data_IF_293914927399
#
_entry.id   IF_293914927399
#
_cell.length_a   1.000
_cell.length_b   1.000
_cell.length_c   1.000
_cell.angle_alpha   90.00
_cell.angle_beta   90.00
_cell.angle_gamma   90.00
#
_symmetry.space_group_name_H-M   'P 1'
#
loop_
_entity.id
_entity.type
_entity.pdbx_description
1 polymer ?
#
# COMPACT_ATOMS: atom_id res chain seq x y z
N UNK A 1 7.06 2.26 -11.51
CA UNK A 1 6.43 3.26 -11.14
C UNK A 1 4.98 3.08 -11.41
N UNK A 2 4.51 2.49 -12.52
CA UNK A 2 2.91 2.24 -12.95
C UNK A 2 2.36 1.30 -11.53
N UNK A 3 2.65 0.20 -11.64
CA UNK A 3 2.50 -0.48 -10.40
C UNK A 3 2.05 -0.15 -9.05
N UNK A 4 3.10 0.90 -8.80
CA UNK A 4 3.11 1.04 -7.19
C UNK A 4 2.01 2.40 -7.28
N UNK A 5 1.46 3.47 -8.51
CA UNK A 5 0.74 4.22 -8.46
C UNK A 5 -0.66 3.28 -8.54
N UNK A 6 -1.03 2.32 -9.18
CA UNK A 6 -2.20 2.17 -9.04
C UNK A 6 -2.43 0.92 -7.99
N UNK A 7 -1.77 0.46 -7.26
CA UNK A 7 -1.49 -0.28 -6.69
C UNK A 7 -2.36 0.98 -4.93
N UNK A 8 -1.81 2.14 -5.01
CA UNK A 8 -2.48 2.94 -4.57
C UNK A 8 -3.20 3.97 -4.45
N UNK A 9 -3.40 4.19 -6.25
CA UNK A 9 -5.00 4.48 -6.18
C UNK A 9 -6.34 3.13 -5.30
N UNK A 10 -5.84 1.88 -5.94
CA UNK A 10 -6.48 0.88 -5.35
C UNK A 10 -6.96 0.77 -4.03
N UNK A 11 -5.67 0.78 -3.28
CA UNK A 11 -5.79 1.01 -1.73
C UNK A 11 -6.49 2.32 -0.95
N UNK A 12 -6.35 3.50 -1.61
CA UNK A 12 -7.14 4.68 -1.59
C UNK A 12 -8.51 4.39 -2.00
N UNK A 13 -8.96 3.75 -2.81
CA UNK A 13 -10.59 3.53 -3.29
C UNK A 13 -10.74 2.42 -2.52
N UNK A 14 -10.39 1.37 -2.24
CA UNK A 14 -11.14 0.33 -1.20
C UNK A 14 -11.15 0.87 0.19
N UNK A 15 -10.02 1.42 0.82
CA UNK A 15 -10.09 2.43 1.74
C UNK A 15 -11.48 3.30 1.77
N UNK A 16 -11.53 4.73 1.34
CA UNK A 16 -12.53 5.28 0.96
C UNK A 16 -14.10 4.36 0.51
N UNK A 17 -14.20 3.23 -0.41
CA UNK A 17 -15.11 2.52 -0.23
C UNK A 17 -15.62 2.25 0.87
N UNK A 18 -14.78 1.47 1.61
CA UNK A 18 -14.97 0.88 3.38
C UNK A 18 -15.53 1.61 4.20
N UNK A 19 -15.05 2.95 4.23
CA UNK A 19 -15.79 4.30 4.81
C UNK A 19 -16.95 4.27 4.47
N UNK A 20 -17.71 4.35 3.19
CA UNK A 20 -18.69 4.81 2.30
C UNK A 20 -18.49 6.09 2.24
N UNK A 21 -17.25 6.70 1.93
CA UNK A 21 -16.96 8.07 1.26
C UNK A 21 -16.76 8.30 -0.22
N UNK A 22 -16.37 7.01 -0.80
CA UNK A 22 -16.79 7.01 -1.88
C UNK A 22 -17.45 5.57 -2.99
N UNK A 23 -17.76 6.06 -4.55
CA UNK A 23 -17.95 5.21 -4.90
C UNK A 23 -17.20 4.94 -6.28
N UNK A 24 -15.99 5.68 -6.21
CA UNK A 24 -14.79 5.47 -7.39
C UNK A 24 -14.58 3.85 -7.58
N UNK A 25 -14.25 2.96 -6.50
CA UNK A 25 -14.09 1.64 -6.69
C UNK A 25 -15.14 0.67 -7.74
N UNK A 26 -16.15 1.41 -8.15
CA UNK A 26 -16.88 0.73 -9.65
C UNK A 26 -16.15 0.99 -10.55
N UNK A 27 -15.23 1.67 -10.84
CA UNK A 27 -14.25 2.32 -11.54
C UNK A 27 -13.14 1.08 -11.65
N UNK A 28 -12.92 0.03 -10.71
CA UNK A 28 -11.77 -0.72 -10.64
C UNK A 28 -11.73 -1.63 -11.62
N UNK A 29 -12.48 -2.21 -12.45
CA UNK A 29 -12.52 -3.12 -13.57
C UNK A 29 -11.68 -2.54 -14.89
N UNK A 30 -12.02 -0.84 -14.62
CA UNK A 30 -11.52 -0.36 -16.04
C UNK A 30 -10.26 -0.01 -15.71
N UNK A 31 -9.82 0.10 -14.61
CA UNK A 31 -8.42 0.38 -14.39
C UNK A 31 -7.48 -1.30 -14.32
N UNK A 32 -8.71 -2.39 -13.74
CA UNK A 32 -7.77 -3.64 -14.28
C UNK A 32 -7.79 -4.03 -15.60
N UNK A 33 -8.24 -4.03 -16.55
CA UNK A 33 -8.62 -3.83 -18.06
C UNK A 33 -7.13 -2.87 -18.66
N UNK A 34 -6.78 -1.83 -18.12
CA UNK A 34 -5.63 -1.29 -18.09
C UNK A 34 -4.67 -1.66 -17.60
N UNK A 35 -4.43 -1.81 -15.94
CA UNK A 35 -3.32 -2.60 -15.44
C UNK A 35 -2.72 -4.05 -15.81
N UNK A 36 -3.75 -4.94 -16.56
CA UNK A 36 -3.15 -6.65 -16.96
C UNK A 36 -2.41 -6.02 -18.38
N UNK A 37 -2.47 -5.06 -18.82
CA UNK A 37 -1.92 -4.45 -20.32
C UNK A 37 -0.71 -4.01 -19.98
N UNK A 38 -0.69 -3.57 -19.20
CA UNK A 38 0.34 -2.54 -18.10
C UNK A 38 1.77 -3.45 -17.72
N UNK A 39 1.27 -3.91 -16.77
CA UNK A 39 2.44 -4.54 -15.69
C UNK A 39 2.01 -5.89 -15.05
N UNK A 40 2.62 -6.98 -14.72
CA UNK A 40 2.01 -8.34 -13.95
C UNK A 40 1.80 -8.02 -12.56
N UNK A 41 2.10 -6.62 -11.98
CA UNK A 41 2.05 -6.20 -10.67
C UNK A 41 0.42 -5.94 -10.66
N UNK A 42 -0.78 -6.71 -11.31
CA UNK A 42 -2.52 -6.31 -11.42
C UNK A 42 -2.75 -6.75 -9.71
N UNK A 43 -2.03 -7.87 -9.48
CA UNK A 43 -2.01 -8.78 -8.53
C UNK A 43 -2.26 -8.42 -7.54
N UNK A 44 -1.73 -7.30 -6.92
CA UNK A 44 -1.98 -6.42 -6.17
C UNK A 44 -2.92 -5.83 -5.60
N UNK A 45 -3.85 -5.48 -7.08
CA UNK A 45 -5.27 -5.24 -6.61
C UNK A 45 -5.77 -6.11 -6.17
N UNK A 46 -6.14 -6.88 -6.64
CA UNK A 46 -7.00 -8.22 -5.70
C UNK A 46 -6.56 -8.81 -4.74
N UNK A 47 -5.33 -8.29 -3.95
CA UNK A 47 -4.43 -9.00 -2.79
C UNK A 47 -5.29 -7.63 -1.76
N UNK A 48 -5.29 -6.29 -2.08
CA UNK A 48 -6.44 -5.29 -1.59
C UNK A 48 -7.39 -5.51 -1.22
N UNK A 49 -8.36 -5.61 -2.41
CA UNK A 49 -9.48 -5.53 -2.59
C UNK A 49 -9.96 -6.65 -1.73
N UNK A 50 -9.59 -8.23 -2.05
CA UNK A 50 -9.36 -9.54 -1.61
C UNK A 50 -9.58 -9.17 0.39
N UNK A 51 -8.39 -8.84 0.60
CA UNK A 51 -7.97 -8.73 2.36
C UNK A 51 -9.11 -7.52 2.52
N UNK A 52 -9.83 -6.60 1.81
CA UNK A 52 -10.78 -6.01 2.47
C UNK A 52 -12.17 -6.42 2.26
N UNK A 53 -12.59 -7.47 1.12
CA UNK A 53 -13.86 -8.23 1.56
C UNK A 53 -14.08 -9.63 2.53
N UNK A 54 -12.29 -10.31 2.75
CA UNK A 54 -12.54 -11.31 3.68
C UNK A 54 -12.70 -10.52 5.11
N UNK A 55 -12.32 -8.83 5.82
CA UNK A 55 -12.25 -8.50 6.63
C UNK A 55 -13.79 -7.78 7.18
N UNK A 56 -14.31 -7.41 5.99
CA UNK A 56 -15.90 -6.93 6.09
C UNK A 56 -16.94 -7.90 5.86
N UNK A 57 -16.15 -8.90 5.64
CA UNK A 57 -17.50 -10.23 5.81
C UNK A 57 -17.17 -11.35 6.95
N UNK A 58 -15.70 -10.85 7.72
CA UNK A 58 -15.77 -11.38 8.91
C UNK A 58 -16.61 -10.92 9.98
N UNK A 59 -16.70 -9.53 10.00
CA UNK A 59 -17.10 -8.82 10.59
C UNK A 59 -18.85 -8.67 10.68
N UNK A 60 -19.32 -8.54 9.20
CA UNK A 60 -20.34 -9.44 9.14
C UNK A 60 -21.12 -10.54 9.78
N UNK A 61 -20.34 -11.55 9.41
CA UNK A 61 -20.58 -12.74 10.11
C UNK A 61 -20.46 -13.12 12.19
N UNK A 62 -19.87 -12.17 12.00
CA UNK A 62 -19.59 -11.74 13.74
C UNK A 62 -20.77 -10.39 14.42
N UNK A 63 -21.69 -10.33 13.28
CA UNK A 63 -22.12 -9.03 14.30
C UNK A 63 -21.65 -8.00 14.89
N UNK A 64 -20.42 -7.50 14.30
CA UNK A 64 -19.66 -6.36 14.91
C UNK A 64 -20.32 -5.33 14.84
N UNK A 65 -20.83 -4.25 15.73
CA UNK A 65 -21.08 -2.83 15.46
C UNK A 65 -20.52 -1.83 14.55
N UNK A 66 -20.92 -0.99 13.31
CA UNK A 66 -20.51 -0.49 12.43
C UNK A 66 -20.25 -1.24 11.36
N UNK A 67 -20.87 -2.68 11.04
CA UNK A 67 -20.38 -3.57 10.09
C UNK A 67 -21.14 -2.73 8.17
N UNK A 68 -20.45 -2.56 7.28
CA UNK A 68 -20.44 -2.24 6.42
C UNK A 68 -21.75 -3.34 5.57
N UNK A 69 -22.89 -2.88 4.92
CA UNK A 69 -24.05 -2.81 4.86
C UNK A 69 -24.03 -4.10 3.33
N UNK A 70 -24.72 -5.22 3.75
CA UNK A 70 -24.90 -6.19 2.92
C UNK A 70 -24.75 -6.36 1.60
N UNK A 71 -25.58 -5.09 0.84
CA UNK A 71 -25.75 -4.61 -0.85
C UNK A 71 -23.93 -4.43 -0.92
N UNK A 72 -23.53 -3.47 -0.10
CA UNK A 72 -21.99 -2.79 -0.39
C UNK A 72 -21.33 -3.83 -0.14
N UNK A 73 -21.56 -4.76 0.70
CA UNK A 73 -20.64 -6.14 0.51
C UNK A 73 -20.88 -6.73 -0.71
N UNK A 74 -21.57 -7.10 -1.25
CA UNK A 74 -22.21 -7.60 -2.23
C UNK A 74 -21.53 -6.96 -3.83
N UNK A 75 -21.33 -5.56 -3.79
CA UNK A 75 -20.77 -4.92 -4.91
C UNK A 75 -19.56 -4.78 -4.53
N UNK A 76 -19.02 -5.00 -3.64
CA UNK A 76 -17.31 -5.50 -3.71
C UNK A 76 -17.23 -6.06 -4.26
N UNK A 77 -17.91 -7.77 -3.96
CA UNK A 77 -17.84 -8.80 -4.24
C UNK A 77 -17.92 -8.90 -6.32
N UNK A 78 -18.41 -8.67 -6.12
CA UNK A 78 -18.68 -8.01 -8.14
C UNK A 78 -17.96 -7.50 -8.33
N UNK A 79 -17.55 -6.60 -7.89
CA UNK A 79 -16.51 -5.70 -8.39
C UNK A 79 -15.26 -6.26 -8.59
N UNK A 80 -14.83 -6.79 -7.29
CA UNK A 80 -13.48 -8.07 -7.62
C UNK A 80 -13.78 -9.18 -8.28
N UNK A 81 -15.10 -9.57 -8.90
CA UNK A 81 -15.38 -10.57 -9.51
C UNK A 81 -15.24 -10.24 -11.32
N UNK A 82 -15.74 -8.93 -11.05
CA UNK A 82 -15.89 -8.25 -12.92
C UNK A 82 -14.57 -7.69 -12.95
N UNK A 83 -13.03 -7.23 -12.41
CA UNK A 83 -11.98 -7.13 -12.14
C UNK A 83 -11.13 -8.10 -12.66
N UNK A 84 -11.45 -9.39 -11.94
CA UNK A 84 -11.31 -10.69 -12.43
C UNK A 84 -11.17 -11.16 -13.83
N UNK A 85 -12.63 -11.20 -14.19
CA UNK A 85 -12.95 -11.80 -15.36
C UNK A 85 -12.37 -10.66 -16.86
N UNK A 86 -12.46 -9.38 -16.15
CA UNK A 86 -11.56 -8.28 -17.45
C UNK A 86 -10.65 -8.51 -17.72
N UNK A 87 -9.71 -9.22 -16.54
CA UNK A 87 -8.06 -9.19 -16.52
C UNK A 87 -8.05 -10.66 -18.16
N UNK A 88 -8.91 -11.29 -18.43
CA UNK A 88 -8.95 -12.30 -19.65
C UNK A 88 -8.52 -11.25 -21.01
N UNK A 89 -9.48 -10.26 -21.17
CA UNK A 89 -9.02 -8.85 -21.81
C UNK A 89 -7.68 -8.43 -22.12
N UNK A 90 -6.67 -9.39 -22.46
CA UNK A 90 -4.97 -8.99 -23.13
C UNK A 90 -4.61 -10.32 -23.69
N UNK A 91 -3.12 -9.49 -24.52
CA UNK A 91 -3.05 -10.84 -25.38
C UNK A 91 -3.10 -12.12 -24.66
N UNK A 92 -2.99 -12.48 -23.55
CA UNK A 92 -2.30 -13.69 -22.75
C UNK A 92 -3.44 -14.60 -22.85
N UNK A 93 -5.06 -13.74 -23.12
CA UNK A 93 -5.95 -14.84 -22.36
C UNK A 93 -5.81 -14.94 -20.91
N UNK A 94 -6.55 -16.51 -20.89
CA UNK A 94 -6.14 -17.06 -19.15
C UNK A 94 -5.27 -17.22 -18.80
N UNK A 95 -4.39 -17.51 -19.65
CA UNK A 95 -2.48 -17.38 -19.33
C UNK A 95 -2.15 -16.80 -18.59
N UNK A 96 -2.86 -15.37 -18.50
CA UNK A 96 -2.57 -14.00 -17.63
C UNK A 96 -2.47 -14.28 -15.88
N UNK A 97 -3.30 -14.78 -15.62
CA UNK A 97 -3.12 -14.98 -13.82
C UNK A 97 -2.30 -16.08 -13.67
N UNK A 98 -1.74 -16.72 -14.60
CA UNK A 98 -0.11 -17.72 -14.31
C UNK A 98 1.29 -16.58 -14.21
N UNK A 99 1.05 -15.52 -15.42
CA UNK A 99 1.73 -14.95 -15.71
C UNK A 99 3.06 -13.92 -14.68
N UNK A 100 2.33 -13.99 -13.03
CA UNK A 100 2.94 -13.20 -12.52
C UNK A 100 4.08 -14.05 -11.69
N UNK A 101 3.27 -15.36 -11.53
CA UNK A 101 4.30 -16.33 -10.90
C UNK A 101 5.35 -16.78 -11.87
N UNK A 102 5.47 -16.89 -13.40
CA UNK A 102 6.04 -17.25 -14.01
C UNK A 102 6.88 -16.31 -14.77
N UNK A 103 6.94 -15.10 -14.47
CA UNK A 103 7.68 -13.92 -14.25
C UNK A 103 8.81 -14.28 -13.16
N UNK A 104 7.85 -14.27 -12.05
CA UNK A 104 8.54 -13.78 -10.46
C UNK A 104 9.65 -14.80 -10.19
N UNK A 105 8.75 -16.35 -10.28
CA UNK A 105 9.51 -17.79 -10.37
C UNK A 105 10.76 -18.20 -11.29
N UNK A 106 10.84 -17.30 -11.94
CA UNK A 106 12.14 -17.55 -12.53
C UNK A 106 13.81 -17.29 -12.05
N UNK A 107 13.92 -18.66 -12.13
CA UNK A 107 15.24 -19.32 -11.01
C UNK A 107 16.23 -18.04 -11.63
N UNK A 108 16.58 -17.78 -12.87
CA UNK A 108 17.99 -16.64 -13.88
C UNK A 108 17.52 -15.39 -13.67
N UNK A 109 16.18 -14.86 -13.38
CA UNK A 109 16.09 -13.49 -13.06
C UNK A 109 16.17 -14.05 -11.43
N UNK A 110 15.88 -14.39 -10.52
CA UNK A 110 16.33 -14.22 -9.64
C UNK A 110 17.92 -14.28 -8.64
N UNK A 111 18.19 -14.54 -9.99
CA UNK A 111 19.90 -14.61 -9.98
C UNK A 111 20.43 -14.16 -10.15
N UNK A 112 20.39 -13.41 -11.09
CA UNK A 112 21.13 -12.05 -12.12
C UNK A 112 20.92 -11.12 -11.66
N UNK A 113 19.15 -10.73 -11.03
CA UNK A 113 19.02 -9.38 -11.14
C UNK A 113 18.66 -9.14 -9.41
N UNK A 114 18.91 -8.16 -9.05
CA UNK A 114 19.37 -7.30 -7.77
C UNK A 114 17.96 -7.24 -7.09
N UNK A 115 17.30 -6.61 -7.64
CA UNK A 115 16.58 -6.09 -7.28
C UNK A 115 15.06 -7.30 -6.67
N UNK A 116 15.60 -8.72 -7.65
CA UNK A 116 14.45 -9.73 -6.81
C UNK A 116 15.24 -10.25 -5.82
N UNK A 117 16.33 -9.75 -5.15
CA UNK A 117 17.09 -10.59 -4.01
C UNK A 117 16.22 -10.05 -2.79
N UNK A 118 16.45 -10.45 -1.75
CA UNK A 118 15.79 -10.60 -0.14
C UNK A 118 16.69 -9.22 0.33
N UNK A 119 15.95 -8.16 0.73
CA UNK A 119 16.79 -6.85 1.67
C UNK A 119 17.78 -7.87 2.25
N UNK A 120 19.50 -7.30 2.13
CA UNK A 120 20.29 -7.15 3.07
C UNK A 120 20.30 -5.73 3.34
N UNK A 121 20.10 -6.00 4.96
CA UNK A 121 20.29 -5.39 5.92
C UNK A 121 20.86 -4.72 7.06
N UNK A 122 22.30 -5.39 6.40
CA UNK A 122 23.98 -4.33 6.47
C UNK A 122 23.90 -3.48 5.40
N UNK A 123 23.17 -2.91 4.63
CA UNK A 123 23.33 -2.46 3.63
C UNK A 123 22.73 -1.13 4.08
N UNK A 124 23.45 -0.12 3.98
CA UNK A 124 22.82 1.62 4.43
C UNK A 124 21.58 1.88 3.97
N UNK A 125 21.26 1.62 2.34
CA UNK A 125 19.61 1.76 1.74
C UNK A 125 18.84 0.79 2.20
N UNK A 126 18.99 -0.07 3.32
CA UNK A 126 17.61 -0.97 3.64
C UNK A 126 17.09 -0.55 5.15
N UNK A 127 18.10 0.54 5.45
CA UNK A 127 17.93 0.72 7.10
C UNK A 127 16.52 1.80 7.28
N UNK A 128 16.38 2.10 6.39
CA UNK A 128 15.18 2.91 6.26
C UNK A 128 14.09 2.40 6.73
N UNK A 129 13.88 0.79 5.88
CA UNK A 129 12.87 0.11 5.85
C UNK A 129 12.96 -0.97 7.15
N UNK A 130 13.84 -1.44 7.48
CA UNK A 130 14.38 -1.82 9.10
C UNK A 130 13.77 -1.00 10.17
N UNK A 131 14.02 0.51 9.89
CA UNK A 131 13.74 1.44 11.07
C UNK A 131 12.44 1.12 11.11
N UNK A 132 11.23 1.13 9.73
CA UNK A 132 10.05 1.74 9.11
C UNK A 132 9.36 0.60 10.13
N UNK A 133 10.00 -1.05 9.92
CA UNK A 133 9.92 -2.58 10.24
C UNK A 133 9.74 -2.09 12.11
N UNK A 134 10.86 -1.48 12.46
CA UNK A 134 10.93 -1.55 14.36
C UNK A 134 9.69 -0.16 14.61
N UNK A 135 9.68 0.41 13.54
CA UNK A 135 8.60 1.76 14.17
C UNK A 135 6.81 0.92 14.39
N UNK A 136 6.86 0.31 13.49
CA UNK A 136 5.47 -0.58 13.02
C UNK A 136 4.80 -1.76 14.34
N UNK A 137 6.44 -2.24 14.42
CA UNK A 137 5.97 -3.06 15.77
C UNK A 137 5.77 -2.71 17.10
N UNK A 138 6.61 -1.50 17.56
CA UNK A 138 6.62 -0.77 18.60
C UNK A 138 5.13 0.39 18.48
N UNK A 139 4.59 0.60 17.12
CA UNK A 139 3.58 1.53 17.25
C UNK A 139 2.01 0.23 17.31
N UNK A 140 2.04 -0.67 16.77
CA UNK A 140 1.70 -2.23 17.16
C UNK A 140 1.27 -2.39 18.77
N UNK A 141 2.97 -2.31 19.84
CA UNK A 141 2.84 -2.63 21.18
C UNK A 141 1.44 -1.62 21.90
N UNK A 142 1.99 -0.48 21.37
CA UNK A 142 1.18 0.87 21.63
C UNK A 142 0.13 1.09 21.46
N UNK A 143 -0.36 0.68 20.30
CA UNK A 143 -1.65 0.62 19.79
C UNK A 143 -3.07 0.19 20.59
N UNK A 144 -4.28 1.27 20.85
CA UNK A 144 -5.46 0.44 21.33
C UNK A 144 -6.30 -0.11 20.17
N UNK A 145 -6.14 0.40 19.10
CA UNK A 145 -7.29 -0.56 18.34
C UNK A 145 -6.42 -0.90 17.10
N UNK A 146 -6.01 -2.22 16.54
CA UNK A 146 -5.69 -1.98 15.27
C UNK A 146 -6.85 -2.53 14.11
N UNK A 147 -6.76 -1.82 13.02
CA UNK A 147 -7.79 -1.93 12.20
C UNK A 147 -7.00 -3.23 11.36
N UNK A 148 -7.87 -4.39 11.16
CA UNK A 148 -7.75 -5.85 10.59
C UNK A 148 -7.23 -5.91 9.10
N UNK A 149 -7.79 -5.00 8.01
CA UNK A 149 -7.53 -4.81 6.82
C UNK A 149 -6.19 -4.08 7.19
N UNK A 150 -5.79 -3.04 7.68
CA UNK A 150 -4.62 -2.64 7.42
C UNK A 150 -3.26 -3.22 7.94
N UNK A 151 -3.68 -3.95 9.14
CA UNK A 151 -2.52 -5.28 9.94
C UNK A 151 -2.45 -6.32 8.91
N UNK A 152 -3.21 -6.95 7.96
CA UNK A 152 -3.33 -8.08 6.71
C UNK A 152 -2.67 -7.51 5.93
N UNK A 153 -2.68 -5.91 5.24
CA UNK A 153 -1.95 -5.46 4.44
C UNK A 153 -0.45 -5.16 5.09
N UNK A 154 -0.15 -4.90 5.91
CA UNK A 154 1.06 -4.74 6.82
C UNK A 154 1.91 -6.25 6.98
N UNK A 155 0.77 -7.45 6.57
CA UNK A 155 1.66 -8.52 6.96
C UNK A 155 2.09 -8.95 5.23
N UNK A 156 1.08 -8.83 4.50
CA UNK A 156 1.30 -9.41 3.07
C UNK A 156 2.71 -8.48 2.75
N UNK A 157 2.22 -7.20 2.51
CA UNK A 157 3.40 -6.25 2.43
C UNK A 157 4.66 -6.48 2.74
N UNK A 158 5.16 -6.90 4.29
CA UNK A 158 6.25 -6.98 4.64
C UNK A 158 6.88 -8.22 4.00
N UNK A 159 5.85 -9.59 4.09
CA UNK A 159 6.48 -10.26 3.37
C UNK A 159 6.69 -10.69 2.42
N UNK A 160 6.11 -9.61 1.25
CA UNK A 160 6.97 -9.59 0.26
C UNK A 160 7.28 -8.43 -0.17
N UNK A 161 8.21 -7.46 0.85
CA UNK A 161 9.54 -7.10 1.03
C UNK A 161 10.29 -7.66 1.11
N UNK A 162 10.41 -8.72 2.46
CA UNK A 162 11.40 -9.79 2.78
C UNK A 162 11.71 -10.35 1.78
N UNK A 163 10.87 -11.13 0.55
CA UNK A 163 11.05 -11.95 -0.65
C UNK A 163 11.74 -11.27 -1.11
N UNK A 164 11.74 -9.93 -1.86
CA UNK A 164 12.42 -8.95 -2.79
C UNK A 164 12.31 -7.22 -2.64
N UNK A 165 13.52 -6.44 -2.46
CA UNK A 165 14.05 -5.47 -2.52
C UNK A 165 12.74 -4.66 -3.40
N UNK A 166 12.40 -5.10 -4.74
CA UNK A 166 11.40 -4.27 -5.51
C UNK A 166 10.37 -4.03 -4.69
N UNK A 167 9.80 -4.63 -3.66
CA UNK A 167 8.35 -4.91 -3.49
C UNK A 167 8.90 -3.98 -1.41
N UNK A 168 9.55 -3.26 -1.65
CA UNK A 168 9.79 -2.43 -0.37
C UNK A 168 8.71 -0.92 -0.12
N UNK A 169 8.46 -0.89 -1.76
CA UNK A 169 8.09 0.37 -1.65
C UNK A 169 6.37 0.37 -1.62
N UNK A 170 5.63 -1.22 -2.35
CA UNK A 170 4.48 -1.37 -1.58
C UNK A 170 4.68 -1.46 -0.01
N UNK A 171 5.45 -2.29 0.24
CA UNK A 171 5.24 -2.08 2.14
C UNK A 171 4.96 -0.80 2.60
N UNK A 172 6.02 0.04 2.25
CA UNK A 172 6.27 1.94 2.39
C UNK A 172 4.34 2.35 2.12
N UNK A 173 4.26 1.60 0.65
CA UNK A 173 2.49 2.52 0.72
C UNK A 173 1.39 2.17 1.68
N UNK A 174 1.71 1.15 2.33
CA UNK A 174 0.63 0.97 3.86
C UNK A 174 0.95 0.86 4.96
N UNK A 175 2.48 0.97 5.27
CA UNK A 175 3.27 1.13 6.25
C UNK A 175 3.10 2.29 6.89
N UNK A 176 3.32 3.64 5.90
CA UNK A 176 3.32 4.98 6.11
C UNK A 176 1.89 5.40 6.43
N UNK A 177 0.48 4.94 6.43
CA UNK A 177 -0.79 5.65 7.17
C UNK A 177 -1.02 4.46 8.11
N UNK A 178 -0.08 3.36 8.54
CA UNK A 178 -0.22 2.44 9.82
C UNK A 178 0.44 3.01 10.75
N UNK A 179 1.32 3.27 10.37
CA UNK A 179 2.50 4.29 11.35
C UNK A 179 1.87 5.54 11.53
N UNK A 180 1.09 6.44 11.12
CA UNK A 180 0.85 7.10 11.27
C UNK A 180 -0.34 7.22 12.01
N UNK A 181 -1.63 6.71 11.98
CA UNK A 181 -2.51 5.87 12.64
C UNK A 181 -1.99 5.23 14.43
N UNK A 182 -1.13 4.28 14.42
CA UNK A 182 -0.47 4.03 15.69
C UNK A 182 0.54 4.81 16.40
N UNK A 183 1.36 6.12 15.65
CA UNK A 183 1.79 6.94 16.79
C UNK A 183 0.76 8.47 17.01
N UNK A 184 -0.38 8.68 16.32
CA UNK A 184 -1.27 9.52 17.00
C UNK A 184 -1.92 8.51 18.27
N UNK A 185 -2.49 7.00 18.20
CA UNK A 185 -2.57 6.51 19.25
C UNK A 185 -2.05 6.48 20.41
N UNK A 186 -0.49 5.96 20.15
CA UNK A 186 0.39 6.28 20.86
C UNK A 186 0.56 7.54 21.59
N UNK A 187 0.29 8.77 20.57
CA UNK A 187 0.83 10.22 21.57
C UNK A 187 -0.72 10.40 22.47
N UNK A 188 -1.85 10.07 21.93
CA UNK A 188 -3.04 10.04 22.89
C UNK A 188 -2.42 8.92 24.04
N UNK A 189 -2.02 7.82 24.30
CA UNK A 189 -1.54 7.24 25.39
C UNK A 189 -0.68 7.64 26.58
N UNK A 190 0.28 8.40 25.69
CA UNK A 190 1.61 8.82 26.71
C UNK A 190 1.44 10.01 27.06
N UNK A 191 0.09 10.82 26.87
CA UNK A 191 -0.68 12.26 27.01
C UNK A 191 0.89 13.21 26.67
N UNK A 192 1.19 13.21 25.45
CA UNK A 192 2.20 13.81 24.38
C UNK A 192 1.44 15.08 24.16
N UNK A 193 1.59 15.86 24.85
CA UNK A 193 0.64 17.45 24.63
C UNK A 193 1.47 18.48 23.32
N UNK A 194 0.42 17.41 22.58
CA UNK A 194 0.21 18.16 20.89
C UNK A 194 0.29 19.61 20.80
N UNK A 195 1.39 20.31 20.44
CA UNK A 195 1.45 21.53 20.33
C UNK A 195 -0.06 21.30 19.05
N UNK A 196 -1.13 22.56 19.43
CA UNK A 196 -2.35 22.35 19.22
C UNK A 196 -2.37 22.97 17.52
N UNK A 197 -1.41 23.63 17.36
CA UNK A 197 -1.44 24.25 16.24
C UNK A 197 -0.41 23.60 14.88
N UNK A 198 -0.99 23.06 13.94
CA UNK A 198 -0.36 23.29 12.76
C UNK A 198 -0.55 24.26 12.20
N UNK A 199 1.21 24.91 11.73
CA UNK A 199 1.38 26.22 11.75
C UNK A 199 0.55 26.49 10.35
N UNK A 200 -0.14 27.19 10.53
CA UNK A 200 -1.00 27.85 9.18
C UNK A 200 0.28 28.32 8.14
N UNK A 201 -0.05 27.62 6.76
CA UNK A 201 1.17 28.07 6.05
C UNK A 201 0.78 29.73 5.72
N UNK A 202 1.47 30.30 6.19
CA UNK A 202 1.60 31.93 5.58
C UNK A 202 3.18 31.61 4.54
N UNK A 203 2.68 32.63 3.95
CA UNK A 203 3.89 33.05 3.18
C UNK A 203 5.22 32.82 3.05
N UNK A 204 6.04 33.14 4.68
CA UNK A 204 7.05 32.78 5.12
C UNK A 204 7.31 30.87 4.81
N UNK A 205 6.40 30.10 5.59
CA UNK A 205 6.27 28.52 5.53
C UNK A 205 6.21 28.12 4.37
N UNK A 206 5.22 28.57 3.31
CA UNK A 206 5.62 28.34 2.10
C UNK A 206 6.65 28.58 1.03
N UNK A 207 7.16 30.07 1.52
CA UNK A 207 9.18 29.92 0.86
C UNK A 207 9.55 29.33 1.65
N UNK A 208 9.82 28.91 2.62
CA UNK A 208 10.97 28.17 3.14
C UNK A 208 10.95 26.79 2.89
N UNK A 209 9.71 26.02 2.73
CA UNK A 209 9.38 25.31 2.34
C UNK A 209 9.49 24.50 0.33
N UNK A 210 9.59 25.89 0.06
CA UNK A 210 10.06 26.56 -1.62
C UNK A 210 11.63 25.86 -1.54
N UNK A 211 12.62 26.94 -0.49
CA UNK A 211 13.03 26.58 -0.36
C UNK A 211 14.01 25.75 0.24
N UNK A 212 13.23 24.80 0.52
CA UNK A 212 13.73 23.00 1.02
C UNK A 212 13.94 22.32 -0.19
N UNK A 213 12.86 22.43 -0.66
CA UNK A 213 12.66 21.78 -2.48
C UNK A 213 13.52 21.75 -2.88
N UNK A 214 14.23 23.54 -3.27
CA UNK A 214 14.92 23.88 -4.27
C UNK A 214 16.36 23.20 -3.75
N UNK A 215 16.96 23.11 -2.42
CA UNK A 215 18.19 22.50 -1.78
C UNK A 215 18.15 21.43 -1.86
N UNK A 216 16.99 20.84 -1.47
CA UNK A 216 16.75 19.17 -1.54
C UNK A 216 17.43 18.62 -2.99
N UNK A 217 16.62 19.42 -3.99
CA UNK A 217 16.51 19.31 -5.48
C UNK A 217 18.37 19.36 -6.47
N UNK A 218 18.66 20.65 -5.32
CA UNK A 218 20.25 20.78 -5.95
C UNK A 218 21.75 20.08 -5.13
N UNK A 219 21.10 19.40 -3.91
CA UNK A 219 21.49 18.70 -3.12
C UNK A 219 21.71 16.90 -4.02
N UNK A 220 20.12 16.57 -4.58
CA UNK A 220 20.76 15.88 -5.47
C UNK A 220 20.93 15.89 -6.54
N UNK A 221 20.84 16.73 -7.15
CA UNK A 221 21.82 17.28 -8.96
C UNK A 221 23.00 17.61 -8.72
N UNK A 222 23.75 17.37 -7.80
CA UNK A 222 25.25 18.18 -7.05
C UNK A 222 25.94 16.40 -6.58
N UNK A 223 24.94 15.63 -6.06
CA UNK A 223 25.26 14.03 -5.85
C UNK A 223 25.49 13.56 -7.26
N UNK A 224 24.88 13.60 -7.78
CA UNK A 224 24.38 13.18 -9.17
C UNK A 224 25.33 13.72 -10.66
N UNK A 225 26.06 14.74 -10.17
CA UNK A 225 26.80 14.59 -11.57
C UNK A 225 28.53 13.88 -11.11
N UNK A 226 28.27 13.54 -12.49
CA UNK A 226 29.63 12.47 -12.41
C UNK A 226 31.27 12.74 -12.17
#
# INVERSE_FOLDING_TARGET
MITFALTALTYLWVKRFCEGRSRALYLLPAVMLLWVNLHAGFVLGYAILGIALLVEGARLLLRRPGVMSLPRLRAMAAILAASVAVAIVNPNGWDIYLYPFQTGGSPEQQRLIVEWFSPNFQMSQIWAFEAMIFLIIGGLALARRIEPRQFLLLLVGLGLALHSVRNLSLFMLVAVPALADYAQQAGERISLRRPRRVPKTTPVTFALNVVMIVLVLAIVAAASAP
#
